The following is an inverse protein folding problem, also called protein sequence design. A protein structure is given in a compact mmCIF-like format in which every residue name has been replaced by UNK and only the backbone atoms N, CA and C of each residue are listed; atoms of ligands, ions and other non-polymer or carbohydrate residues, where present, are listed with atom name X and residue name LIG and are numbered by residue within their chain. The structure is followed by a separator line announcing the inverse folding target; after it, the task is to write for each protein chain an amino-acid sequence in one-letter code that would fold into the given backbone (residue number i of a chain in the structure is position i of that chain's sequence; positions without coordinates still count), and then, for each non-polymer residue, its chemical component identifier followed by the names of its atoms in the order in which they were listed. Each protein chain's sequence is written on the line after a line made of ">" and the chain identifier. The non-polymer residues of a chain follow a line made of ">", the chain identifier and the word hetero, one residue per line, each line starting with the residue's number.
data_IF_495531594131
#
_entry.id   IF_495531594131
#
_cell.length_a   1.000
_cell.length_b   1.000
_cell.length_c   1.000
_cell.angle_alpha   90.00
_cell.angle_beta   90.00
_cell.angle_gamma   90.00
#
_symmetry.space_group_name_H-M   'P 1'
#
loop_
_entity.id
_entity.type
_entity.pdbx_description
1 polymer ?
#
# COMPACT_ATOMS: atom_id res chain seq x y z
N UNK A 1 -0.79 11.56 -21.22
CA UNK A 1 0.23 10.18 -20.70
C UNK A 1 -0.24 10.49 -19.35
N UNK A 2 -0.83 9.20 -18.58
CA UNK A 2 -1.14 9.30 -17.17
C UNK A 2 0.18 8.97 -16.42
N UNK A 3 -0.03 9.96 -15.34
CA UNK A 3 1.36 9.86 -14.03
C UNK A 3 1.57 8.67 -14.03
N UNK A 4 2.66 8.61 -13.25
CA UNK A 4 2.99 6.77 -12.84
C UNK A 4 2.03 6.48 -11.70
N UNK A 5 1.61 7.50 -10.51
CA UNK A 5 1.09 6.44 -9.72
C UNK A 5 -0.63 6.43 -10.24
N UNK A 6 -1.35 7.20 -11.34
CA UNK A 6 -2.68 7.11 -12.14
C UNK A 6 -2.28 5.83 -12.75
N UNK A 7 -1.12 5.21 -13.81
CA UNK A 7 -1.48 3.94 -14.10
C UNK A 7 -0.74 3.02 -12.86
N UNK A 8 0.07 3.23 -12.45
CA UNK A 8 -0.16 2.02 -10.91
C UNK A 8 -1.93 1.83 -10.49
N UNK A 9 -2.07 3.06 -10.37
CA UNK A 9 -3.23 2.82 -9.54
C UNK A 9 -4.77 1.35 -10.52
N UNK A 10 -4.63 2.07 -11.80
CA UNK A 10 -5.28 1.30 -12.99
C UNK A 10 -4.77 -0.09 -13.51
N UNK A 11 -3.35 -0.28 -13.43
CA UNK A 11 -2.80 -1.69 -13.49
C UNK A 11 -3.13 -2.62 -12.24
N UNK A 12 -3.51 -1.77 -11.23
CA UNK A 12 -3.11 -2.83 -9.83
C UNK A 12 -5.04 -3.03 -10.13
N UNK A 13 -5.95 -1.98 -9.96
CA UNK A 13 -7.47 -2.28 -9.59
C UNK A 13 -7.67 -3.71 -11.40
N UNK A 14 -6.70 -3.57 -12.37
CA UNK A 14 -6.66 -4.76 -13.49
C UNK A 14 -6.48 -5.78 -12.74
N UNK A 15 -5.60 -5.88 -12.15
CA UNK A 15 -4.89 -7.26 -11.32
C UNK A 15 -6.10 -7.50 -10.52
N UNK A 16 -6.41 -6.63 -9.77
CA UNK A 16 -7.61 -7.11 -8.61
C UNK A 16 -8.61 -7.75 -9.17
N UNK A 17 -9.42 -7.23 -10.28
CA UNK A 17 -10.70 -7.59 -11.08
C UNK A 17 -10.31 -9.05 -11.54
N UNK A 18 -9.04 -9.15 -11.83
CA UNK A 18 -8.67 -10.11 -12.31
C UNK A 18 -8.76 -11.76 -11.09
N UNK A 19 -8.02 -11.53 -10.04
CA UNK A 19 -7.91 -12.00 -9.22
C UNK A 19 -7.82 -12.00 -7.81
N UNK A 20 -8.99 -11.58 -7.30
CA UNK A 20 -8.74 -10.92 -5.70
C UNK A 20 -8.44 -11.66 -4.78
N UNK A 21 -8.25 -12.69 -4.55
CA UNK A 21 -7.47 -13.62 -3.79
C UNK A 21 -6.08 -13.67 -4.07
N UNK A 22 -5.41 -13.38 -4.99
CA UNK A 22 -3.99 -13.85 -5.34
C UNK A 22 -3.22 -12.22 -4.43
N UNK A 23 -4.14 -10.94 -5.12
CA UNK A 23 -3.47 -9.94 -4.58
C UNK A 23 -4.34 -9.36 -3.20
N UNK A 24 -5.29 -9.82 -2.74
CA UNK A 24 -5.72 -9.48 -1.08
C UNK A 24 -4.57 -10.20 -0.33
N UNK A 25 -4.10 -11.56 -1.06
CA UNK A 25 -2.73 -11.89 -0.14
C UNK A 25 -1.42 -11.62 -0.37
N UNK A 26 -1.00 -11.03 -1.63
CA UNK A 26 0.33 -10.09 -1.81
C UNK A 26 -0.01 -9.21 -1.09
N UNK A 27 -1.21 -8.03 -1.52
CA UNK A 27 -0.46 -7.48 -0.03
C UNK A 27 -0.73 -7.19 1.14
N UNK A 28 -1.36 -8.52 2.03
CA UNK A 28 -0.89 -8.82 3.36
C UNK A 28 0.08 -9.32 3.70
N UNK A 29 0.98 -9.70 2.49
CA UNK A 29 2.80 -10.01 2.58
C UNK A 29 3.57 -9.27 3.54
N UNK A 30 3.88 -9.17 4.42
CA UNK A 30 5.05 -9.05 5.73
C UNK A 30 6.20 -9.25 5.77
N UNK A 31 7.51 -8.69 4.69
CA UNK A 31 8.38 -9.52 5.30
C UNK A 31 9.66 -8.29 5.99
N UNK A 32 10.37 -9.44 6.88
CA UNK A 32 11.47 -8.56 7.72
C UNK A 32 12.59 -7.81 6.95
N UNK A 33 12.85 -6.87 7.81
CA UNK A 33 13.61 -6.25 6.55
C UNK A 33 14.73 -5.54 7.82
N UNK A 34 16.00 -4.82 7.64
CA UNK A 34 16.70 -4.22 8.19
C UNK A 34 16.58 -2.79 8.31
N UNK A 35 16.84 -1.96 9.51
CA UNK A 35 16.89 -0.33 9.65
C UNK A 35 16.98 0.37 8.50
N UNK A 36 18.45 -0.30 7.88
CA UNK A 36 18.89 0.99 6.68
C UNK A 36 17.65 0.81 5.97
N UNK A 37 16.88 -0.36 5.32
CA UNK A 37 15.61 0.09 4.55
C UNK A 37 14.40 0.52 4.85
N UNK A 38 14.28 0.55 6.47
CA UNK A 38 13.29 0.91 7.70
C UNK A 38 13.69 2.63 7.18
N UNK A 39 14.59 3.01 7.42
CA UNK A 39 14.87 4.36 7.30
C UNK A 39 14.97 4.88 6.32
N UNK A 40 14.77 4.23 4.82
CA UNK A 40 14.69 4.88 3.68
C UNK A 40 13.48 6.15 3.60
N UNK A 41 13.87 7.03 2.74
CA UNK A 41 12.31 8.18 3.39
C UNK A 41 11.66 8.67 2.34
N UNK A 42 11.08 7.87 1.13
CA UNK A 42 9.94 7.34 0.73
C UNK A 42 9.37 5.86 0.73
N UNK A 43 10.04 4.93 1.01
CA UNK A 43 9.38 3.53 1.67
C UNK A 43 8.99 3.62 2.42
N UNK A 44 7.67 2.84 2.74
CA UNK A 44 6.79 3.12 3.89
C UNK A 44 7.15 1.59 4.23
N UNK A 45 7.55 0.99 5.74
CA UNK A 45 7.94 0.12 6.67
C UNK A 45 7.00 -0.01 8.09
N UNK A 46 6.57 -0.42 8.27
CA UNK A 46 5.93 -0.61 9.91
C UNK A 46 6.59 -1.58 10.87
N UNK A 47 6.77 -0.44 11.94
CA UNK A 47 7.57 -1.00 13.54
C UNK A 47 5.80 -1.97 14.09
N UNK A 48 6.57 -2.79 14.20
CA UNK A 48 5.43 -3.73 15.25
C UNK A 48 6.16 -3.94 16.34
N UNK A 49 4.86 -4.55 17.01
CA UNK A 49 5.67 -4.60 19.30
C UNK A 49 6.90 -5.26 19.63
N UNK A 50 6.61 -6.52 18.83
CA UNK A 50 8.12 -7.23 18.43
C UNK A 50 9.74 -6.34 18.22
N UNK A 51 9.74 -5.12 18.20
CA UNK A 51 10.82 -4.48 17.80
C UNK A 51 11.21 -4.44 16.29
N UNK A 52 10.46 -5.56 15.28
CA UNK A 52 11.05 -5.92 14.16
C UNK A 52 10.15 -4.85 13.11
N UNK A 53 11.07 -4.37 11.60
CA UNK A 53 10.46 -3.54 10.79
C UNK A 53 10.19 -4.96 10.06
N UNK A 54 8.77 -4.56 9.19
CA UNK A 54 8.36 -5.32 8.33
C UNK A 54 7.95 -4.54 6.70
N UNK A 55 8.47 -4.89 5.71
CA UNK A 55 8.19 -4.00 4.60
C UNK A 55 6.89 -5.15 3.85
N UNK A 56 5.80 -4.04 3.38
CA UNK A 56 4.99 -4.68 2.22
C UNK A 56 5.31 -4.46 1.11
N UNK A 57 4.48 -5.16 0.50
CA UNK A 57 4.59 -4.05 -1.47
C UNK A 57 3.80 -2.94 -1.75
N UNK A 58 2.88 -2.22 -1.33
CA UNK A 58 2.76 -0.99 -1.19
C UNK A 58 3.25 -0.46 -0.46
N UNK A 59 4.12 -0.46 0.45
CA UNK A 59 5.06 0.43 1.05
C UNK A 59 6.26 0.93 -0.28
N UNK A 60 7.03 -0.37 -0.85
CA UNK A 60 7.91 -0.38 -1.82
C UNK A 60 7.32 0.14 -2.84
N UNK A 61 6.11 -0.07 -3.24
CA UNK A 61 5.79 0.44 -4.54
C UNK A 61 5.54 2.19 -3.99
N UNK A 62 4.91 2.59 -3.47
CA UNK A 62 4.81 3.80 -2.99
C UNK A 62 6.33 4.29 -2.65
N UNK A 63 6.90 3.73 -2.50
CA UNK A 63 8.57 4.50 -2.52
C UNK A 63 9.17 4.48 -3.80
N UNK A 64 8.80 3.76 -4.92
CA UNK A 64 9.06 3.66 -6.47
C UNK A 64 8.82 4.79 -7.00
N UNK A 65 7.27 5.06 -7.01
CA UNK A 65 6.34 5.44 -7.81
C UNK A 65 5.85 7.25 -7.14
N UNK A 66 5.93 6.77 -6.21
CA UNK A 66 5.88 8.24 -5.03
C UNK A 66 6.61 9.11 -4.73
N UNK A 67 6.17 10.71 -4.49
CA UNK A 67 7.30 11.25 -4.10
C UNK A 67 6.83 11.81 -2.69
N UNK A 68 5.76 11.04 -2.00
CA UNK A 68 5.39 11.22 -0.25
C UNK A 68 5.96 10.65 0.55
N UNK A 69 6.31 10.67 1.75
CA UNK A 69 6.46 10.08 2.82
C UNK A 69 5.36 9.00 2.94
N UNK A 70 4.32 9.67 3.21
CA UNK A 70 2.50 9.35 3.58
C UNK A 70 2.17 7.79 2.54
N UNK A 71 2.66 8.02 1.41
CA UNK A 71 2.58 7.20 0.28
C UNK A 71 1.07 8.12 -0.42
N UNK A 72 1.01 7.54 -2.11
CA UNK A 72 0.24 8.46 -2.71
C UNK A 72 -0.81 7.19 -3.38
N UNK A 73 -0.51 5.78 -3.08
CA UNK A 73 -1.43 4.71 -3.29
C UNK A 73 -2.00 3.56 -1.89
N UNK A 74 -3.27 4.11 -1.84
CA UNK A 74 -4.10 3.19 -0.75
C UNK A 74 -5.07 1.97 -1.49
N UNK A 75 -5.29 1.49 -0.56
CA UNK A 75 -5.99 0.20 -0.94
C UNK A 75 -7.53 0.11 0.29
N UNK A 76 -8.95 0.04 -0.26
CA UNK A 76 -10.35 -0.21 -0.09
C UNK A 76 -10.23 -1.45 0.24
N UNK A 77 -10.94 -2.16 1.85
CA UNK A 77 -11.26 -3.25 1.51
C UNK A 77 -11.48 -3.46 3.06
N UNK A 78 -12.58 -4.68 3.48
CA UNK A 78 -13.00 -5.38 4.16
C UNK A 78 -11.36 -5.85 4.94
N UNK A 79 -11.24 -5.75 6.76
CA UNK A 79 -9.94 -5.80 7.44
C UNK A 79 -10.77 -7.01 8.44
N UNK A 80 -10.05 -7.97 9.24
CA UNK A 80 -9.87 -8.46 10.32
C UNK A 80 -9.15 -7.45 11.26
N UNK A 81 -10.16 -7.37 12.17
CA UNK A 81 -9.97 -6.30 13.17
C UNK A 81 -8.72 -6.54 14.44
N UNK A 82 -8.96 -8.13 14.60
CA UNK A 82 -7.64 -8.77 15.35
C UNK A 82 -6.45 -8.52 14.68
N UNK A 83 -6.32 -9.12 13.58
CA UNK A 83 -5.21 -9.51 12.30
C UNK A 83 -4.70 -7.93 11.98
N UNK A 84 -5.45 -7.24 11.87
CA UNK A 84 -5.24 -5.83 10.86
C UNK A 84 -4.90 -5.90 9.41
N UNK A 85 -5.48 -7.41 9.20
CA UNK A 85 -5.08 -7.53 7.38
C UNK A 85 -6.26 -7.40 6.83
N UNK A 86 -6.33 -8.01 5.14
CA UNK A 86 -7.44 -7.11 4.99
C UNK A 86 -7.90 -8.68 4.54
N UNK A 87 -9.21 -9.19 4.69
CA UNK A 87 -9.99 -10.11 4.57
C UNK A 87 -10.36 -10.43 2.90
N UNK A 88 -10.57 -9.08 2.27
CA UNK A 88 -10.89 -8.73 1.05
C UNK A 88 -10.68 -7.15 0.52
N UNK A 89 -9.84 -7.04 -0.64
CA UNK A 89 -9.44 -5.33 -1.12
C UNK A 89 -10.79 -5.43 -2.40
N UNK A 90 -10.77 -4.39 -2.39
CA UNK A 90 -11.90 -3.99 -3.37
C UNK A 90 -11.61 -3.16 -3.91
N UNK A 91 -10.63 -2.17 -3.92
CA UNK A 91 -10.44 -1.32 -4.82
C UNK A 91 -9.33 -0.49 -4.54
N UNK A 92 -8.14 -0.31 -5.01
CA UNK A 92 -6.86 0.60 -5.23
C UNK A 92 -7.01 2.33 -5.24
N UNK A 93 -6.93 3.36 -4.23
CA UNK A 93 -7.14 4.39 -4.61
C UNK A 93 -5.90 5.55 -4.60
N UNK A 94 -6.19 6.59 -5.40
CA UNK A 94 -5.35 7.77 -5.36
C UNK A 94 -5.55 8.50 -3.85
N UNK A 95 -4.86 8.04 -2.84
CA UNK A 95 -4.30 9.34 -1.76
C UNK A 95 -4.39 10.51 -2.09
N UNK A 96 -3.84 11.25 -2.89
CA UNK A 96 -3.48 12.38 -3.21
C UNK A 96 -4.93 13.08 -3.87
N UNK A 97 -5.82 12.55 -3.84
CA UNK A 97 -7.41 13.03 -4.62
C UNK A 97 -7.67 13.16 -3.10
N UNK A 98 -8.34 11.94 -2.50
CA UNK A 98 -8.79 11.25 -1.21
C UNK A 98 -8.82 12.36 -0.01
N UNK A 99 -7.15 13.14 -0.14
CA UNK A 99 -6.79 14.10 0.82
C UNK A 99 -7.39 15.01 0.56
N UNK A 100 -7.85 15.77 -0.45
CA UNK A 100 -8.57 17.05 -0.80
C UNK A 100 -9.91 16.75 -0.57
N UNK A 101 -10.78 15.92 -0.70
CA UNK A 101 -12.02 15.74 0.16
C UNK A 101 -12.27 15.88 1.77
N UNK A 102 -11.18 15.63 2.29
CA UNK A 102 -11.80 15.93 3.87
C UNK A 102 -11.37 17.54 4.19
N UNK A 103 -11.13 18.41 3.37
CA UNK A 103 -10.01 19.30 3.79
C UNK A 103 -11.52 20.43 3.04
N UNK A 104 -12.55 20.18 2.56
CA UNK A 104 -13.33 20.85 1.94
C UNK A 104 -15.23 20.79 2.67
#
# INVERSE_FOLDING_TARGET
>A
MDDPVTHAIRVLNEALARDADAITRLVNMRVDCNERLAGHPTIKVSVYEDGLYRLGVLGLINGAIGDSPSGSIGARGTMDKKTGRFTQIREFIDLRKDTFDRLA
#
